data_IF_043865675711
#
_entry.id   IF_043865675711
#
_cell.length_a   1.000
_cell.length_b   1.000
_cell.length_c   1.000
_cell.angle_alpha   90.00
_cell.angle_beta   90.00
_cell.angle_gamma   90.00
#
_symmetry.space_group_name_H-M   'P 1'
#
loop_
_entity.id
_entity.type
_entity.pdbx_description
1 polymer ?
#
# COMPACT_ATOMS: atom_id res chain seq x y z
N UNK A 1 -47.49 -33.06 -27.01
CA UNK A 1 -47.41 -31.82 -25.41
C UNK A 1 -47.91 -32.69 -24.82
N UNK A 2 -49.30 -33.07 -24.49
CA UNK A 2 -50.47 -33.46 -23.41
C UNK A 2 -50.06 -34.86 -22.54
N UNK A 3 -48.79 -35.53 -22.90
CA UNK A 3 -48.38 -36.55 -22.49
C UNK A 3 -47.49 -36.77 -21.40
N UNK A 4 -46.88 -35.24 -21.63
CA UNK A 4 -45.16 -35.17 -20.68
C UNK A 4 -45.80 -34.32 -19.42
N UNK A 5 -45.03 -34.15 -18.13
CA UNK A 5 -44.92 -34.20 -16.61
C UNK A 5 -44.76 -32.58 -16.94
N UNK A 6 -44.88 -31.61 -16.05
CA UNK A 6 -44.44 -30.28 -15.68
C UNK A 6 -43.29 -30.15 -16.44
N UNK A 7 -42.22 -30.98 -15.64
CA UNK A 7 -40.62 -30.85 -15.38
C UNK A 7 -40.26 -31.14 -17.09
N UNK A 8 -40.84 -32.42 -17.43
CA UNK A 8 -40.62 -32.59 -18.98
C UNK A 8 -40.94 -31.85 -19.91
N UNK A 9 -41.98 -31.22 -19.79
CA UNK A 9 -42.54 -29.67 -20.67
C UNK A 9 -41.45 -28.80 -20.70
N UNK A 10 -40.78 -28.22 -19.64
CA UNK A 10 -40.38 -27.73 -19.41
C UNK A 10 -38.55 -28.17 -19.82
N UNK A 11 -38.20 -29.09 -19.52
CA UNK A 11 -36.64 -29.50 -19.90
C UNK A 11 -37.11 -29.48 -21.77
N UNK A 12 -37.91 -30.24 -22.23
CA UNK A 12 -38.25 -30.25 -24.08
C UNK A 12 -38.19 -28.66 -24.17
N UNK A 13 -39.14 -27.75 -23.75
CA UNK A 13 -38.66 -26.88 -24.03
C UNK A 13 -37.83 -25.72 -23.99
N UNK A 14 -36.69 -25.86 -22.88
CA UNK A 14 -34.90 -25.33 -23.50
C UNK A 14 -34.76 -26.20 -24.60
N UNK A 15 -34.90 -27.36 -24.77
CA UNK A 15 -33.89 -28.10 -25.92
C UNK A 15 -34.42 -27.62 -26.95
N UNK A 16 -35.46 -27.33 -26.89
CA UNK A 16 -35.79 -26.65 -28.23
C UNK A 16 -35.59 -25.28 -29.03
N UNK A 17 -34.60 -24.54 -27.82
CA UNK A 17 -33.64 -23.56 -27.89
C UNK A 17 -32.09 -23.96 -28.65
N UNK A 18 -32.38 -23.11 -29.44
CA UNK A 18 -31.02 -23.38 -30.49
C UNK A 18 -29.70 -23.23 -29.49
N UNK A 19 -28.85 -24.24 -29.51
CA UNK A 19 -27.53 -23.77 -28.11
C UNK A 19 -28.13 -23.04 -26.93
N UNK A 20 -28.67 -23.90 -26.24
CA UNK A 20 -29.09 -23.02 -24.89
C UNK A 20 -28.18 -23.00 -24.09
N UNK A 21 -27.48 -24.38 -24.02
CA UNK A 21 -26.29 -24.11 -23.11
C UNK A 21 -25.61 -23.03 -23.03
N UNK A 22 -24.93 -22.89 -24.50
CA UNK A 22 -24.04 -22.17 -24.85
C UNK A 22 -24.76 -20.09 -24.25
N UNK A 23 -26.22 -20.00 -25.00
CA UNK A 23 -26.51 -18.89 -24.55
C UNK A 23 -27.12 -18.92 -22.99
N UNK A 24 -26.78 -19.76 -21.86
CA UNK A 24 -27.19 -19.39 -20.74
C UNK A 24 -25.74 -19.15 -19.97
N UNK A 25 -24.35 -20.24 -20.48
CA UNK A 25 -23.30 -19.41 -20.11
C UNK A 25 -23.37 -18.38 -20.87
N UNK A 26 -23.01 -17.65 -21.66
CA UNK A 26 -22.94 -15.96 -22.36
C UNK A 26 -23.48 -15.21 -21.57
N UNK A 27 -25.05 -15.82 -21.35
CA UNK A 27 -26.04 -14.71 -20.77
C UNK A 27 -25.41 -14.67 -18.82
N UNK A 28 -24.98 -15.24 -18.30
CA UNK A 28 -25.01 -15.98 -16.66
C UNK A 28 -23.41 -14.40 -17.34
N UNK A 29 -22.43 -15.03 -17.35
CA UNK A 29 -21.26 -14.26 -18.17
C UNK A 29 -21.30 -12.74 -17.90
N UNK A 30 -22.52 -12.49 -19.25
CA UNK A 30 -23.04 -11.15 -18.87
C UNK A 30 -23.53 -10.28 -17.78
N UNK A 31 -24.38 -11.08 -17.13
CA UNK A 31 -24.75 -10.84 -15.61
C UNK A 31 -23.82 -10.56 -14.48
N UNK A 32 -22.98 -11.32 -14.71
CA UNK A 32 -21.57 -10.76 -13.60
C UNK A 32 -20.42 -10.02 -14.37
N UNK A 33 -20.55 -9.72 -15.23
CA UNK A 33 -19.36 -8.60 -15.60
C UNK A 33 -19.19 -7.58 -15.07
N UNK A 34 -20.45 -6.66 -14.88
CA UNK A 34 -20.24 -5.64 -14.64
C UNK A 34 -19.86 -5.55 -13.18
N UNK A 35 -20.19 -7.04 -12.43
CA UNK A 35 -19.69 -6.52 -10.70
C UNK A 35 -18.27 -7.18 -10.67
N UNK A 36 -17.50 -7.67 -11.78
CA UNK A 36 -16.49 -8.23 -11.53
C UNK A 36 -15.78 -6.92 -12.26
N UNK A 37 -15.93 -5.91 -13.29
CA UNK A 37 -15.80 -4.90 -13.23
C UNK A 37 -15.04 -3.70 -12.25
N UNK A 38 -16.53 -4.07 -11.85
CA UNK A 38 -16.62 -3.06 -10.19
C UNK A 38 -15.67 -3.33 -9.30
N UNK A 39 -15.33 -4.02 -8.89
CA UNK A 39 -14.85 -4.62 -8.12
C UNK A 39 -13.46 -4.90 -8.58
N UNK A 40 -12.61 -4.74 -9.63
CA UNK A 40 -11.42 -4.38 -9.99
C UNK A 40 -11.35 -3.09 -10.33
N UNK A 41 -11.97 -2.27 -10.44
CA UNK A 41 -12.14 -0.73 -10.47
C UNK A 41 -12.02 -0.34 -8.88
N UNK A 42 -12.98 -0.57 -8.14
CA UNK A 42 -12.36 -0.54 -6.80
C UNK A 42 -11.59 -0.90 -6.33
N UNK A 43 -10.99 -1.94 -6.12
CA UNK A 43 -9.64 -2.30 -5.99
C UNK A 43 -8.56 -1.73 -6.10
N UNK A 44 -8.61 -1.44 -7.52
CA UNK A 44 -7.29 -0.41 -8.37
C UNK A 44 -7.34 0.94 -7.55
N UNK A 45 -8.52 1.42 -7.23
CA UNK A 45 -8.80 2.77 -6.87
C UNK A 45 -8.03 3.01 -5.35
N UNK A 46 -8.29 1.26 -4.43
CA UNK A 46 -7.83 1.67 -3.30
C UNK A 46 -6.15 1.39 -3.16
N UNK A 47 -5.80 0.35 -4.36
CA UNK A 47 -4.07 0.38 -4.03
C UNK A 47 -3.66 1.85 -4.92
N UNK A 48 -4.20 3.02 -5.37
CA UNK A 48 -3.95 3.92 -6.53
C UNK A 48 -3.53 4.85 -5.20
N UNK A 49 -5.09 5.10 -4.41
CA UNK A 49 -4.99 5.96 -3.08
C UNK A 49 -3.91 5.10 -1.65
N UNK A 50 -3.41 4.09 -1.26
CA UNK A 50 -2.80 3.66 -0.14
C UNK A 50 -1.20 3.98 -1.09
N UNK A 51 -1.42 4.08 -2.78
CA UNK A 51 0.19 4.40 -2.81
C UNK A 51 0.84 6.47 -2.85
N UNK A 52 -0.87 6.53 -2.68
CA UNK A 52 -0.53 8.26 -2.81
C UNK A 52 -0.52 8.49 -1.06
N UNK A 53 -1.17 8.00 -0.05
CA UNK A 53 -1.07 8.13 1.32
C UNK A 53 0.17 7.76 1.64
N UNK A 54 1.05 7.05 1.60
CA UNK A 54 2.00 6.53 1.94
C UNK A 54 2.93 7.88 1.32
N UNK A 55 2.86 8.10 0.46
CA UNK A 55 3.55 9.25 -0.46
C UNK A 55 3.54 10.37 0.34
N UNK A 56 2.17 10.83 0.37
CA UNK A 56 1.54 12.19 1.01
C UNK A 56 1.33 12.56 2.60
N UNK A 57 0.97 11.48 2.92
CA UNK A 57 0.66 11.41 4.38
C UNK A 57 1.80 12.19 5.10
N UNK A 58 1.65 13.50 5.66
CA UNK A 58 2.80 14.01 6.61
C UNK A 58 3.13 13.43 7.94
N UNK A 59 2.23 12.72 8.76
CA UNK A 59 2.45 12.31 9.87
C UNK A 59 3.23 10.89 10.29
N UNK A 60 2.95 10.16 8.35
CA UNK A 60 3.68 8.93 8.45
C UNK A 60 5.48 9.27 7.63
N UNK A 61 5.50 9.87 7.23
CA UNK A 61 6.72 10.76 6.87
C UNK A 61 7.40 11.10 7.86
N UNK A 62 6.82 11.72 8.90
CA UNK A 62 7.33 12.18 10.33
C UNK A 62 7.84 11.42 11.19
N UNK A 63 6.74 10.39 11.05
CA UNK A 63 7.17 8.99 12.34
C UNK A 63 8.18 7.93 11.56
N UNK A 64 8.65 8.02 10.15
CA UNK A 64 9.40 7.28 9.26
C UNK A 64 10.92 8.28 9.60
N UNK A 65 10.73 9.31 9.43
CA UNK A 65 12.16 10.48 9.93
C UNK A 65 12.44 10.55 11.41
N UNK A 66 11.75 10.37 12.57
CA UNK A 66 11.65 10.26 13.84
C UNK A 66 12.06 9.11 14.36
N UNK A 67 12.27 7.86 13.28
CA UNK A 67 12.35 6.73 13.26
C UNK A 67 13.87 6.37 12.95
N UNK A 68 14.09 7.35 11.56
CA UNK A 68 15.50 7.42 11.53
C UNK A 68 16.19 8.14 12.01
N UNK A 69 16.06 9.17 12.78
CA UNK A 69 16.90 10.03 14.04
C UNK A 69 17.33 9.30 14.67
N UNK A 70 16.24 8.46 15.33
CA UNK A 70 16.29 7.66 16.42
C UNK A 70 17.34 6.80 16.37
N UNK A 71 17.51 6.37 15.36
CA UNK A 71 18.40 5.00 15.03
C UNK A 71 19.79 5.77 14.63
N UNK A 72 20.10 6.86 14.52
CA UNK A 72 21.27 7.90 14.35
C UNK A 72 21.36 7.87 15.30
N UNK A 73 21.02 8.73 16.43
CA UNK A 73 21.31 8.88 17.22
C UNK A 73 21.94 7.80 18.47
N UNK A 74 21.24 6.54 18.11
CA UNK A 74 21.60 5.71 18.82
C UNK A 74 23.30 4.70 18.52
N UNK A 75 23.42 5.00 17.08
CA UNK A 75 24.57 5.01 16.54
C UNK A 75 25.93 5.83 16.73
N UNK A 76 25.66 7.10 17.53
CA UNK A 76 26.71 8.10 17.60
C UNK A 76 27.17 7.13 19.00
N UNK A 77 28.56 6.88 18.78
CA UNK A 77 29.52 6.93 20.05
C UNK A 77 29.98 4.92 19.65
N UNK A 78 29.36 4.80 18.72
CA UNK A 78 29.86 3.01 18.36
C UNK A 78 31.14 3.06 17.38
N UNK A 79 31.82 3.87 16.86
CA UNK A 79 32.09 3.92 15.62
C UNK A 79 31.63 3.16 14.21
N UNK A 80 29.98 3.17 13.90
CA UNK A 80 29.20 1.84 13.21
C UNK A 80 29.25 2.80 11.82
N UNK A 81 29.65 4.09 11.62
CA UNK A 81 29.47 5.28 10.79
C UNK A 81 28.45 5.74 10.34
N UNK A 82 28.34 6.60 9.40
CA UNK A 82 27.13 7.84 9.43
C UNK A 82 26.24 7.07 8.42
N UNK A 83 24.68 6.78 8.97
CA UNK A 83 23.84 5.69 8.40
C UNK A 83 22.98 6.67 7.29
N UNK A 84 22.95 5.96 6.28
CA UNK A 84 22.75 6.37 5.10
C UNK A 84 21.70 5.69 4.11
N UNK A 85 20.66 4.42 4.60
CA UNK A 85 19.74 3.75 3.83
C UNK A 85 18.57 3.09 4.64
N UNK A 86 17.55 2.96 4.97
CA UNK A 86 16.64 2.66 5.56
C UNK A 86 15.46 2.16 4.56
N UNK A 87 15.05 0.49 5.39
CA UNK A 87 14.15 -0.75 4.70
C UNK A 87 12.85 -0.25 5.48
N UNK A 88 11.66 -0.63 4.85
CA UNK A 88 10.70 -0.31 5.49
C UNK A 88 10.56 -1.92 6.53
N UNK A 89 11.12 -3.22 6.06
CA UNK A 89 10.90 -4.00 6.98
C UNK A 89 11.57 -3.69 8.04
N UNK A 90 12.88 -2.78 8.14
CA UNK A 90 13.49 -2.20 9.33
C UNK A 90 12.33 -1.98 10.80
N UNK A 91 10.97 -0.64 10.25
CA UNK A 91 10.20 -0.74 10.90
C UNK A 91 9.73 -1.50 11.96
N UNK A 92 9.53 -2.94 11.75
CA UNK A 92 9.13 -4.37 12.22
C UNK A 92 10.31 -4.70 13.27
N UNK A 93 11.72 -4.23 12.91
CA UNK A 93 12.32 -4.59 13.72
C UNK A 93 12.46 -3.94 14.99
N UNK A 94 12.31 -2.19 14.54
CA UNK A 94 12.35 -1.64 16.14
C UNK A 94 11.74 -1.52 17.10
N UNK A 95 10.50 -2.41 17.20
CA UNK A 95 9.09 -2.72 17.90
C UNK A 95 9.85 -3.93 18.60
N UNK A 96 10.65 -4.41 18.34
CA UNK A 96 11.64 -5.46 19.50
C UNK A 96 12.97 -4.93 20.20
N UNK A 97 12.89 -3.69 19.91
CA UNK A 97 13.98 -2.95 20.50
C UNK A 97 13.72 -2.34 21.82
N UNK A 98 14.12 -2.95 22.80
CA UNK A 98 13.81 -2.19 24.25
C UNK A 98 15.33 -1.91 24.74
N UNK A 99 14.78 -0.82 25.84
CA UNK A 99 16.39 -0.13 26.66
C UNK A 99 16.78 -1.31 27.63
N UNK A 100 17.66 -1.12 28.28
CA UNK A 100 18.33 -1.46 29.50
C UNK A 100 17.31 -2.52 30.43
N UNK A 101 16.62 -1.53 30.77
CA UNK A 101 15.76 -1.79 31.76
C UNK A 101 14.22 -2.46 31.32
N UNK A 102 14.17 -2.64 30.05
CA UNK A 102 13.00 -3.67 29.38
C UNK A 102 11.92 -2.93 29.56
N UNK A 103 11.90 -1.66 29.99
CA UNK A 103 10.08 -0.65 30.07
C UNK A 103 10.11 -0.17 28.86
N UNK A 104 11.32 0.70 28.32
CA UNK A 104 10.45 1.40 27.06
C UNK A 104 11.09 0.38 25.86
N UNK A 105 10.17 0.83 25.07
CA UNK A 105 11.07 0.32 23.81
C UNK A 105 11.29 1.66 22.85
N UNK A 106 12.14 1.29 21.62
CA UNK A 106 12.57 2.52 20.79
C UNK A 106 11.02 3.35 19.98
N UNK A 107 10.33 2.85 20.75
CA UNK A 107 9.49 3.33 19.70
C UNK A 107 8.31 4.19 20.64
N UNK A 108 8.73 3.97 21.97
CA UNK A 108 8.18 5.10 22.95
C UNK A 108 8.88 6.14 22.42
N UNK A 109 10.05 6.56 22.46
CA UNK A 109 10.81 7.92 21.80
C UNK A 109 10.48 8.07 20.56
N UNK A 110 10.04 7.63 19.73
CA UNK A 110 9.74 7.89 18.61
C UNK A 110 8.43 8.99 18.86
N UNK A 111 7.78 8.05 19.37
CA UNK A 111 6.25 9.06 19.77
C UNK A 111 6.70 10.04 20.28
N UNK A 112 7.62 10.19 21.68
CA UNK A 112 7.62 11.13 22.14
C UNK A 112 8.69 12.34 21.32
N UNK A 113 9.16 11.89 20.23
CA UNK A 113 10.09 13.06 19.55
C UNK A 113 8.84 13.34 18.24
N UNK A 114 7.76 12.43 18.10
CA UNK A 114 6.71 13.32 17.31
C UNK A 114 6.00 14.24 18.25
N UNK A 115 5.58 14.00 18.93
CA UNK A 115 5.27 14.92 20.10
C UNK A 115 5.65 15.96 20.32
N UNK A 116 6.85 16.26 20.54
CA UNK A 116 8.19 17.21 20.53
C UNK A 116 7.90 17.76 19.00
N UNK A 117 8.15 17.52 18.17
CA UNK A 117 8.21 18.34 16.71
C UNK A 117 6.65 19.06 16.79
N UNK A 118 5.70 19.01 17.38
CA UNK A 118 4.46 18.65 16.92
C UNK A 118 4.01 20.47 17.71
N UNK A 119 5.59 20.56 18.35
CA UNK A 119 5.09 22.24 19.07
C UNK A 119 4.09 22.17 20.52
N UNK A 120 4.28 21.23 20.42
CA UNK A 120 2.73 20.98 22.50
C UNK A 120 4.23 20.52 23.50
N UNK A 121 4.61 22.14 23.55
CA UNK A 121 4.65 22.56 25.03
C UNK A 121 4.01 22.76 25.68
N UNK A 122 3.80 21.65 26.34
CA UNK A 122 3.30 21.88 27.79
C UNK A 122 3.39 22.81 28.57
N UNK A 123 3.20 24.09 28.41
CA UNK A 123 3.63 25.45 28.84
C UNK A 123 3.13 25.30 30.33
N UNK A 124 3.76 23.94 31.13
CA UNK A 124 3.76 24.32 33.15
C UNK A 124 4.80 23.93 33.31
N UNK A 125 5.06 24.34 33.63
CA UNK A 125 6.97 24.53 34.45
C UNK A 125 6.48 24.56 35.95
N UNK A 126 5.21 23.93 36.21
CA UNK A 126 4.52 24.30 37.88
C UNK A 126 4.24 22.46 38.31
N UNK A 127 4.41 21.65 37.75
CA UNK A 127 3.27 20.24 38.28
C UNK A 127 4.35 19.35 37.81
N UNK A 128 5.60 18.99 39.45
CA UNK A 128 6.41 17.61 39.11
C UNK A 128 5.53 16.48 39.48
N UNK A 129 4.57 16.24 39.14
CA UNK A 129 3.87 14.76 39.25
C UNK A 129 3.90 13.95 38.07
N UNK A 130 4.92 13.12 37.95
CA UNK A 130 5.04 11.88 36.93
C UNK A 130 4.08 11.40 36.52
N UNK A 131 2.87 10.67 37.59
CA UNK A 131 1.46 10.30 36.53
C UNK A 131 1.12 11.03 36.10
N UNK A 132 0.89 12.69 35.95
CA UNK A 132 -0.36 13.09 35.50
C UNK A 132 0.67 13.68 34.20
N UNK A 133 1.93 13.48 34.10
CA UNK A 133 2.45 14.02 32.38
C UNK A 133 2.43 12.42 32.24
N UNK A 134 2.84 11.33 32.91
CA UNK A 134 2.29 9.93 32.10
C UNK A 134 1.08 9.78 31.10
N UNK A 135 -0.31 10.10 32.27
CA UNK A 135 -1.39 10.07 31.33
C UNK A 135 -1.69 11.00 30.19
N UNK A 136 -1.10 12.60 30.65
CA UNK A 136 -1.01 13.34 28.93
C UNK A 136 0.07 12.62 28.08
N UNK A 137 0.56 12.12 28.21
CA UNK A 137 1.52 11.57 27.14
C UNK A 137 0.93 10.22 26.10
N UNK A 138 0.41 9.48 27.06
CA UNK A 138 -0.51 8.58 26.87
C UNK A 138 -1.60 8.60 25.83
N UNK A 139 -2.49 10.15 26.15
CA UNK A 139 -3.49 10.66 25.18
C UNK A 139 -2.69 11.20 24.23
N UNK A 140 -1.91 11.85 24.30
CA UNK A 140 -1.14 12.02 22.66
C UNK A 140 -0.86 11.13 22.29
N UNK A 141 -0.20 10.13 22.68
CA UNK A 141 0.36 8.94 21.91
C UNK A 141 -0.21 8.51 20.85
N UNK A 142 -1.70 8.22 21.78
CA UNK A 142 -2.76 7.04 21.00
C UNK A 142 -3.75 8.33 20.13
N UNK A 143 -3.88 9.78 20.48
CA UNK A 143 -4.48 10.71 19.38
C UNK A 143 -3.14 10.85 17.91
N UNK A 144 -1.97 10.53 18.14
CA UNK A 144 -1.11 10.05 17.02
C UNK A 144 -1.56 8.90 15.71
N UNK A 145 -1.78 7.56 17.06
CA UNK A 145 -2.08 6.44 16.44
C UNK A 145 -3.27 6.87 15.50
N UNK A 146 -4.12 7.05 16.07
CA UNK A 146 -5.85 7.39 15.62
C UNK A 146 -5.50 8.08 14.46
N UNK A 147 -4.61 8.91 14.32
CA UNK A 147 -4.76 10.19 13.38
C UNK A 147 -3.51 9.26 11.83
N UNK A 148 -2.62 8.78 12.02
CA UNK A 148 -1.66 7.77 11.28
C UNK A 148 -2.99 6.77 10.51
N UNK A 149 -3.71 6.14 11.29
CA UNK A 149 -4.35 5.12 11.22
C UNK A 149 -6.07 6.21 10.42
N UNK A 150 -6.70 7.11 10.57
CA UNK A 150 -7.05 7.76 9.60
C UNK A 150 -6.65 7.99 8.48
N UNK A 151 -5.03 8.77 8.38
CA UNK A 151 -4.45 9.28 7.43
C UNK A 151 -4.03 7.94 6.41
N UNK A 152 -3.59 6.71 6.74
CA UNK A 152 -3.72 5.33 6.14
C UNK A 152 -4.82 4.52 5.92
N UNK A 153 -5.69 4.92 5.68
CA UNK A 153 -6.71 3.36 5.59
C UNK A 153 -6.76 3.03 4.27
N UNK A 154 -6.51 3.58 3.71
CA UNK A 154 -6.24 2.64 2.24
C UNK A 154 -5.43 1.44 2.17
N UNK A 155 -4.01 1.64 2.59
CA UNK A 155 -2.72 1.02 3.16
C UNK A 155 -3.24 -0.21 3.95
N UNK A 156 -4.61 0.28 5.24
CA UNK A 156 -4.54 -1.05 5.57
C UNK A 156 -5.62 -1.84 4.60
N UNK A 157 -6.58 -1.21 3.78
CA UNK A 157 -6.98 -2.46 3.02
C UNK A 157 -5.75 -2.53 2.14
N UNK A 158 -5.60 -2.52 1.38
CA UNK A 158 -4.43 -2.18 0.33
C UNK A 158 -3.57 -3.80 0.41
N UNK A 159 -3.34 -3.84 2.34
CA UNK A 159 -2.48 -4.75 2.49
C UNK A 159 -3.47 -6.38 2.76
N UNK A 160 -4.73 -6.27 2.67
CA UNK A 160 -5.10 -7.55 2.72
C UNK A 160 -5.56 -7.82 1.83
N UNK A 161 -5.26 -7.27 0.40
CA UNK A 161 -5.02 -7.87 -0.87
C UNK A 161 -4.28 -8.25 -1.95
N UNK A 162 -4.13 -9.34 -2.81
CA UNK A 162 -3.28 -10.23 -3.77
C UNK A 162 -3.13 -9.72 -4.91
N UNK A 163 -2.35 -9.17 -5.40
CA UNK A 163 -1.74 -9.18 -6.72
C UNK A 163 -2.25 -10.05 -7.98
N UNK A 164 -1.62 -11.37 -7.79
CA UNK A 164 -1.66 -12.36 -8.05
C UNK A 164 -3.46 -12.87 -8.42
N UNK A 165 -4.44 -12.65 -7.73
CA UNK A 165 -5.45 -13.06 -7.58
C UNK A 165 -6.36 -11.76 -8.68
N UNK A 166 -6.04 -11.01 -8.44
CA UNK A 166 -6.43 -9.53 -9.18
C UNK A 166 -6.06 -9.56 -10.73
N UNK A 167 -4.73 -10.13 -10.88
CA UNK A 167 -4.50 -10.17 -12.04
C UNK A 167 -5.13 -11.39 -12.85
N UNK A 168 -5.18 -12.33 -12.08
CA UNK A 168 -6.35 -13.38 -12.44
C UNK A 168 -7.36 -12.88 -12.64
N UNK A 169 -7.94 -12.31 -12.26
CA UNK A 169 -9.45 -11.84 -12.07
C UNK A 169 -9.69 -11.40 -13.83
N UNK A 170 -9.03 -9.82 -14.13
CA UNK A 170 -8.78 -9.46 -15.02
C UNK A 170 -8.47 -10.86 -16.39
N UNK A 171 -7.60 -11.16 -16.35
CA UNK A 171 -7.42 -12.45 -17.09
C UNK A 171 -8.70 -13.44 -17.45
N UNK A 172 -9.29 -13.87 -16.12
CA UNK A 172 -10.49 -14.88 -16.48
C UNK A 172 -11.78 -13.88 -16.92
N UNK A 173 -11.66 -12.26 -17.04
CA UNK A 173 -12.64 -11.82 -18.06
C UNK A 173 -11.99 -11.50 -19.20
N UNK A 174 -10.99 -11.48 -19.63
CA UNK A 174 -10.62 -11.34 -20.81
C UNK A 174 -10.71 -12.95 -21.86
N UNK A 175 -10.38 -14.02 -21.40
CA UNK A 175 -10.68 -15.21 -21.54
C UNK A 175 -12.47 -15.90 -21.86
N UNK A 176 -13.32 -15.03 -20.42
CA UNK A 176 -14.59 -15.34 -20.61
C UNK A 176 -15.15 -14.70 -21.73
N UNK A 177 -14.69 -13.06 -21.91
CA UNK A 177 -15.75 -12.43 -22.94
C UNK A 177 -14.91 -13.05 -24.58
N UNK A 178 -13.49 -13.24 -24.62
CA UNK A 178 -13.34 -14.23 -25.90
C UNK A 178 -13.50 -15.82 -26.21
N UNK A 179 -14.01 -15.98 -25.21
CA UNK A 179 -15.01 -17.41 -25.38
C UNK A 179 -16.62 -16.99 -25.54
N UNK A 180 -17.27 -16.25 -25.51
CA UNK A 180 -18.47 -15.66 -26.20
C UNK A 180 -18.18 -15.25 -27.47
N UNK A 181 -17.04 -14.34 -27.54
CA UNK A 181 -17.22 -14.13 -28.87
C UNK A 181 -16.88 -14.98 -30.32
N UNK A 182 -16.32 -16.56 -29.51
CA UNK A 182 -15.79 -16.93 -31.03
C UNK A 182 -17.07 -17.89 -31.11
N UNK A 183 -18.01 -17.71 -29.68
CA UNK A 183 -19.37 -18.46 -30.28
C UNK A 183 -20.32 -17.57 -30.45
N UNK A 184 -20.36 -16.40 -30.76
CA UNK A 184 -20.93 -15.87 -31.67
C UNK A 184 -20.39 -15.35 -32.93
N UNK A 185 -19.29 -15.70 -33.19
CA UNK A 185 -19.01 -15.58 -34.45
C UNK A 185 -19.31 -16.95 -35.65
N UNK A 186 -19.33 -18.13 -34.89
CA UNK A 186 -19.60 -19.45 -35.27
C UNK A 186 -21.28 -19.73 -36.03
N UNK A 187 -21.80 -18.09 -36.33
CA UNK A 187 -23.35 -17.57 -36.48
C UNK A 187 -23.59 -18.65 -37.76
N UNK A 188 -24.80 -19.39 -37.91
CA UNK A 188 -25.32 -19.91 -39.52
C UNK A 188 -25.77 -18.92 -39.63
N UNK A 189 -26.09 -18.44 -40.76
CA UNK A 189 -27.23 -17.47 -41.42
C UNK A 189 -28.85 -17.74 -40.96
N UNK A 190 -29.14 -19.10 -40.46
CA UNK A 190 -30.31 -19.38 -40.72
C UNK A 190 -30.67 -18.96 -38.85
N UNK A 191 -30.13 -18.45 -38.02
CA UNK A 191 -30.58 -18.14 -36.19
C UNK A 191 -29.77 -16.74 -36.64
N UNK A 192 -30.12 -15.74 -37.26
CA UNK A 192 -30.35 -14.04 -37.21
C UNK A 192 -31.15 -13.80 -35.94
N UNK A 193 -30.84 -14.23 -34.67
CA UNK A 193 -31.87 -13.78 -33.66
C UNK A 193 -31.46 -12.79 -32.92
N UNK A 194 -32.57 -11.76 -31.88
CA UNK A 194 -32.44 -10.74 -31.16
C UNK A 194 -31.41 -11.20 -30.05
N UNK A 195 -30.82 -12.35 -29.78
CA UNK A 195 -29.90 -12.83 -29.08
C UNK A 195 -28.57 -12.10 -29.42
N UNK A 196 -27.82 -12.98 -30.57
CA UNK A 196 -27.09 -12.49 -30.85
C UNK A 196 -26.00 -10.82 -31.30
N UNK A 197 -27.75 -10.23 -31.69
CA UNK A 197 -27.31 -9.01 -31.81
C UNK A 197 -27.11 -7.85 -30.29
N UNK A 198 -28.01 -8.51 -29.73
CA UNK A 198 -27.86 -8.00 -28.20
C UNK A 198 -26.20 -8.61 -27.69
N UNK A 199 -25.90 -9.61 -27.92
CA UNK A 199 -24.56 -9.96 -27.22
C UNK A 199 -23.45 -9.33 -28.18
N UNK A 200 -23.42 -9.19 -29.41
CA UNK A 200 -22.35 -8.56 -30.11
C UNK A 200 -22.36 -7.00 -29.56
N UNK A 201 -23.45 -6.44 -29.11
CA UNK A 201 -23.29 -5.08 -28.53
C UNK A 201 -23.37 -5.18 -27.34
N UNK A 202 -23.03 -6.04 -26.29
CA UNK A 202 -22.54 -6.36 -24.75
C UNK A 202 -20.59 -6.62 -25.45
N UNK A 203 -20.21 -7.46 -26.24
CA UNK A 203 -19.18 -7.79 -26.43
C UNK A 203 -18.12 -6.38 -26.68
N UNK A 204 -18.64 -5.64 -27.67
CA UNK A 204 -18.07 -4.46 -27.99
C UNK A 204 -18.05 -3.34 -26.62
N UNK A 205 -19.53 -3.52 -25.90
CA UNK A 205 -18.76 -2.58 -24.96
C UNK A 205 -17.96 -3.13 -23.70
N UNK A 206 -18.07 -4.45 -23.50
CA UNK A 206 -16.89 -4.81 -22.58
C UNK A 206 -15.27 -5.31 -22.86
N UNK A 207 -15.27 -5.43 -24.25
CA UNK A 207 -14.17 -5.26 -24.33
C UNK A 207 -13.50 -3.93 -24.64
N UNK A 208 -14.57 -2.73 -24.57
CA UNK A 208 -13.70 -1.37 -24.24
C UNK A 208 -13.69 -1.22 -22.62
N UNK A 209 -14.35 -1.46 -22.05
CA UNK A 209 -14.26 -1.43 -20.22
C UNK A 209 -12.91 -2.44 -20.01
N UNK A 210 -13.06 -3.77 -20.75
CA UNK A 210 -11.50 -4.33 -20.52
C UNK A 210 -10.64 -3.81 -19.86
N UNK A 211 -10.36 -3.09 -21.88
CA UNK A 211 -9.31 -2.60 -22.18
C UNK A 211 -8.89 -1.23 -21.08
N UNK A 212 -9.97 -0.25 -20.83
CA UNK A 212 -9.53 0.27 -19.59
C UNK A 212 -9.37 -0.43 -18.39
N UNK A 213 -9.48 -1.65 -17.79
CA UNK A 213 -9.58 -2.16 -16.55
C UNK A 213 -8.06 -2.58 -17.25
N UNK A 214 -7.14 -2.96 -17.70
CA UNK A 214 -5.85 -3.76 -17.73
C UNK A 214 -5.04 -2.46 -18.02
N UNK A 215 -5.34 -1.28 -18.73
CA UNK A 215 -4.65 -0.22 -18.72
C UNK A 215 -4.42 0.64 -16.89
N UNK A 216 -5.40 0.49 -16.25
CA UNK A 216 -5.47 1.12 -14.51
C UNK A 216 -4.98 0.07 -14.10
N UNK A 217 -4.69 -1.62 -14.42
CA UNK A 217 -4.22 -2.40 -13.55
C UNK A 217 -2.77 -2.09 -14.05
N UNK A 218 -2.12 -1.51 -15.24
CA UNK A 218 -0.55 -1.74 -15.32
C UNK A 218 -0.20 -0.21 -14.78
N UNK A 219 -1.34 0.69 -14.68
CA UNK A 219 -0.92 1.99 -14.08
C UNK A 219 -0.45 1.76 -12.29
N UNK A 220 -1.54 1.28 -11.86
CA UNK A 220 -1.93 1.20 -10.44
C UNK A 220 -0.38 0.05 -10.17
N UNK A 221 0.19 -0.71 -10.65
CA UNK A 221 0.81 -1.68 -10.10
C UNK A 221 2.25 -0.98 -10.44
N UNK A 222 2.51 -0.01 -11.27
CA UNK A 222 3.62 0.80 -11.79
C UNK A 222 3.72 1.93 -10.36
N UNK A 223 2.43 2.59 -10.12
CA UNK A 223 2.58 3.63 -9.05
C UNK A 223 3.04 2.90 -7.61
N UNK A 224 2.20 1.47 -7.77
CA UNK A 224 2.57 0.40 -6.10
C UNK A 224 4.26 0.38 -6.16
N UNK A 225 4.88 -0.31 -7.39
CA UNK A 225 6.39 -0.32 -7.56
C UNK A 225 6.93 1.13 -7.16
N UNK A 226 6.58 1.96 -7.98
CA UNK A 226 7.38 3.71 -7.31
C UNK A 226 7.21 3.75 -6.58
N UNK A 227 6.06 3.70 -5.17
CA UNK A 227 6.12 3.61 -3.53
C UNK A 227 7.21 2.85 -2.93
N UNK A 228 6.63 1.66 -3.06
CA UNK A 228 7.93 0.62 -2.79
C UNK A 228 9.44 1.23 -3.14
N UNK A 229 9.89 1.48 -4.13
CA UNK A 229 11.56 1.58 -4.61
C UNK A 229 11.81 3.10 -3.51
N UNK A 230 10.65 3.82 -3.67
CA UNK A 230 11.11 5.21 -2.57
C UNK A 230 11.28 4.61 -1.07
N UNK A 231 10.96 3.88 -0.64
CA UNK A 231 11.05 3.46 1.07
C UNK A 231 11.97 1.99 0.87
N UNK A 232 11.80 1.50 -0.23
CA UNK A 232 13.15 0.45 -0.09
C UNK A 232 14.49 0.06 -1.23
N UNK A 233 14.37 1.02 -2.14
CA UNK A 233 15.44 1.09 -2.81
C UNK A 233 15.13 0.31 -3.93
N UNK A 234 16.13 -0.06 -5.00
CA UNK A 234 16.03 -1.06 -5.95
C UNK A 234 16.25 -2.42 -5.29
N UNK A 235 15.08 -3.12 -4.84
CA UNK A 235 14.94 -4.43 -4.75
C UNK A 235 14.38 -5.39 -5.62
N UNK A 236 15.35 -5.67 -6.39
CA UNK A 236 14.87 -6.74 -7.01
C UNK A 236 14.08 -8.03 -6.94
N UNK A 237 14.26 -8.30 -5.42
CA UNK A 237 12.56 -9.38 -4.55
C UNK A 237 11.65 -8.63 -4.45
N UNK A 238 11.27 -7.68 -4.12
CA UNK A 238 10.02 -7.13 -4.02
C UNK A 238 9.00 -6.79 -5.53
N UNK A 239 9.60 -7.38 -6.38
CA UNK A 239 8.80 -7.85 -8.09
C UNK A 239 8.23 -9.11 -7.57
N UNK A 240 8.24 -9.86 -7.10
CA UNK A 240 7.93 -11.19 -6.67
C UNK A 240 6.15 -11.08 -5.99
N UNK A 241 6.67 -9.65 -4.76
CA UNK A 241 5.44 -9.55 -4.06
C UNK A 241 4.79 -7.58 -3.79
N UNK A 242 4.36 -7.31 -5.22
CA UNK A 242 4.06 -6.26 -5.27
C UNK A 242 3.40 -5.34 -3.84
N UNK A 243 2.63 -5.96 -3.17
CA UNK A 243 1.33 -5.13 -2.30
C UNK A 243 2.06 -4.97 -0.76
N UNK A 244 3.51 -5.84 -0.64
CA UNK A 244 4.44 -6.66 0.53
C UNK A 244 4.53 -5.38 1.33
N UNK A 245 4.58 -4.27 0.73
CA UNK A 245 4.69 -2.48 1.04
C UNK A 245 3.90 -2.26 2.19
N UNK A 246 2.56 -2.29 1.79
CA UNK A 246 0.88 -2.14 2.27
C UNK A 246 1.44 -2.83 3.72
N UNK A 247 1.57 -4.13 3.29
CA UNK A 247 1.56 -5.36 4.16
C UNK A 247 2.29 -5.18 6.30
N UNK A 248 3.90 -4.18 5.65
CA UNK A 248 5.02 -3.68 6.54
C UNK A 248 4.29 -2.88 6.92
N UNK A 249 3.97 -1.47 6.42
CA UNK A 249 3.46 -0.51 6.87
C UNK A 249 2.12 -0.75 7.94
N UNK A 250 1.20 -1.49 7.47
CA UNK A 250 -0.16 -1.75 8.59
C UNK A 250 0.11 -2.78 9.99
N UNK A 251 1.84 -3.47 9.55
CA UNK A 251 2.26 -4.82 10.85
C UNK A 251 2.43 -3.17 11.50
N UNK A 252 3.54 -2.46 11.05
CA UNK A 252 3.99 -1.43 11.64
C UNK A 252 2.76 -0.41 11.99
N UNK A 253 2.09 -0.39 11.69
CA UNK A 253 1.06 0.70 12.88
C UNK A 253 0.34 -0.05 13.45
N UNK A 254 -0.13 -1.27 13.49
CA UNK A 254 -0.43 -2.22 14.52
C UNK A 254 -0.04 -2.60 15.85
N UNK A 255 1.50 -2.26 15.64
CA UNK A 255 2.80 -2.25 16.59
C UNK A 255 2.84 -1.11 17.31
N UNK A 256 2.59 -0.19 16.34
CA UNK A 256 2.72 1.41 17.06
C UNK A 256 1.27 1.73 18.23
N UNK A 257 0.66 0.94 17.47
CA UNK A 257 -0.58 1.04 18.28
C UNK A 257 -1.02 0.62 19.77
N UNK A 258 -0.47 -0.88 19.83
CA UNK A 258 -0.54 -1.59 20.81
C UNK A 258 0.31 -0.48 21.90
N UNK A 259 2.00 -0.30 21.80
CA UNK A 259 2.78 0.07 22.11
C UNK A 259 2.41 1.41 22.88
N UNK A 260 1.22 2.26 21.87
CA UNK A 260 0.46 3.82 22.19
C UNK A 260 -0.25 3.21 23.72
N UNK A 261 -0.69 2.23 23.72
CA UNK A 261 -2.15 1.66 23.94
C UNK A 261 -1.27 1.07 25.87
N UNK A 262 0.13 0.40 25.80
CA UNK A 262 0.91 0.14 26.89
C UNK A 262 1.40 0.85 27.68
N UNK A 263 2.53 2.36 26.70
CA UNK A 263 2.20 3.48 27.66
C UNK A 263 1.55 3.58 28.82
N UNK A 264 2.02 3.48 30.34
CA UNK A 264 0.79 3.84 31.40
C UNK A 264 0.54 2.66 31.81
N UNK A 265 1.34 1.13 31.76
CA UNK A 265 1.42 -0.17 32.27
C UNK A 265 2.63 -0.73 33.30
N UNK A 266 3.79 0.48 32.42
CA UNK A 266 5.03 -0.33 33.06
C UNK A 266 5.06 0.97 34.81
N UNK A 267 4.93 0.16 35.96
CA UNK A 267 5.04 0.47 37.08
C UNK A 267 6.03 0.50 37.65
N UNK A 268 6.58 1.53 38.15
CA UNK A 268 7.15 2.19 39.20
C UNK A 268 8.60 1.98 39.09
N UNK A 269 9.56 2.96 39.98
CA UNK A 269 10.86 3.74 40.11
C UNK A 269 11.42 3.58 39.09
N UNK A 270 11.99 4.67 38.69
CA UNK A 270 13.19 5.15 39.08
C UNK A 270 13.08 6.90 38.62
N UNK A 271 12.91 8.22 39.50
CA UNK A 271 13.08 9.36 39.57
C UNK A 271 14.93 9.25 39.01
N UNK A 272 15.17 10.60 38.79
CA UNK A 272 16.67 10.84 37.91
C UNK A 272 17.65 9.78 37.06
N UNK A 273 17.74 10.28 36.18
CA UNK A 273 19.01 9.86 34.90
C UNK A 273 18.29 9.38 33.95
N UNK A 274 17.05 9.91 33.12
CA UNK A 274 16.70 10.10 31.94
C UNK A 274 17.65 10.02 30.53
N UNK A 275 18.60 10.71 30.56
CA UNK A 275 20.23 11.08 30.01
C UNK A 275 20.68 9.91 29.34
N UNK A 276 20.79 8.74 30.16
CA UNK A 276 21.88 7.77 30.11
C UNK A 276 21.52 6.61 30.27
N UNK A 277 20.07 6.50 30.34
CA UNK A 277 19.50 4.86 30.61
C UNK A 277 19.11 3.84 29.35
N UNK A 278 19.33 4.86 27.84
CA UNK A 278 19.18 3.79 26.83
C UNK A 278 20.55 3.60 26.02
N UNK A 279 21.02 2.32 26.42
CA UNK A 279 22.33 1.65 25.62
C UNK A 279 21.42 0.38 25.33
N UNK A 280 21.78 0.38 23.59
CA UNK A 280 21.12 -1.32 23.07
C UNK A 280 22.43 -2.36 23.68
N UNK A 281 22.32 -3.43 23.97
CA UNK A 281 22.77 -4.38 23.83
C UNK A 281 23.63 -4.71 23.02
N UNK A 282 24.95 -4.72 23.05
CA UNK A 282 25.66 -4.84 22.03
C UNK A 282 25.50 -6.21 20.84
N UNK A 283 25.21 -6.88 21.61
CA UNK A 283 24.84 -8.12 20.36
C UNK A 283 24.25 -7.91 19.04
N UNK A 284 23.60 -6.95 18.64
CA UNK A 284 23.10 -6.50 17.38
C UNK A 284 23.21 -5.50 16.77
N UNK A 285 24.06 -5.19 15.86
CA UNK A 285 24.10 -3.48 15.40
C UNK A 285 22.95 -3.28 14.47
N UNK A 286 22.40 -2.19 14.72
CA UNK A 286 21.15 -1.51 14.54
C UNK A 286 21.23 -1.57 12.90
N UNK A 287 20.36 -1.50 11.90
CA UNK A 287 20.41 -1.72 10.65
C UNK A 287 20.75 -0.29 10.30
N UNK A 288 21.41 0.52 9.30
CA UNK A 288 21.64 1.36 8.69
C UNK A 288 20.25 1.98 7.49
N UNK A 289 20.59 3.30 7.50
CA UNK A 289 18.87 4.16 7.34
C UNK A 289 19.45 5.67 6.50
N UNK A 290 18.18 5.97 5.75
CA UNK A 290 17.96 6.45 4.59
C UNK A 290 16.84 6.35 3.30
N UNK A 291 16.24 7.71 3.12
CA UNK A 291 14.89 7.47 1.86
C UNK A 291 14.94 7.67 0.53
N UNK A 292 14.83 7.14 -0.49
CA UNK A 292 15.33 7.53 -1.95
C UNK A 292 14.26 8.28 -2.29
N UNK A 293 15.11 9.81 -2.12
CA UNK A 293 14.14 10.98 -2.94
C UNK A 293 14.98 10.93 -4.08
N UNK A 294 14.11 10.46 -5.20
CA UNK A 294 13.98 11.12 -6.79
C UNK A 294 14.02 12.73 -6.88
N UNK A 295 14.83 12.74 -6.91
CA UNK A 295 15.12 13.97 -7.48
C UNK A 295 14.62 14.16 -9.25
N UNK A 296 13.33 14.90 -9.24
CA UNK A 296 13.04 15.51 -10.65
C UNK A 296 13.71 16.88 -10.40
N UNK A 297 15.12 17.21 -10.96
CA UNK A 297 15.58 18.19 -11.71
C UNK A 297 14.98 18.76 -12.87
N UNK A 298 14.02 19.48 -13.02
CA UNK A 298 13.66 20.30 -14.50
C UNK A 298 14.86 21.00 -14.89
N UNK A 299 15.36 20.44 -16.18
CA UNK A 299 16.45 21.30 -16.30
C UNK A 299 16.00 21.84 -17.83
N UNK A 300 15.52 23.30 -17.25
CA UNK A 300 15.42 24.49 -18.29
C UNK A 300 15.94 25.42 -17.65
N UNK A 301 16.25 26.38 -18.76
CA UNK A 301 17.19 27.60 -18.61
C UNK A 301 18.81 27.54 -17.89
N UNK A 302 19.27 27.72 -18.53
CA UNK A 302 20.80 28.46 -19.29
C UNK A 302 21.04 28.44 -20.51
N UNK A 303 20.59 28.93 -21.59
CA UNK A 303 21.27 29.32 -22.91
C UNK A 303 21.73 31.11 -22.49
N UNK A 304 22.32 31.39 -23.09
CA UNK A 304 22.90 32.68 -23.63
C UNK A 304 24.03 33.23 -22.66
N UNK A 305 25.41 33.13 -23.24
CA UNK A 305 26.50 34.34 -23.43
C UNK A 305 27.53 33.93 -24.05
N UNK A 306 27.81 33.57 -25.49
CA UNK A 306 28.74 34.17 -26.35
C UNK A 306 29.88 34.81 -26.02
N UNK A 307 30.68 33.96 -26.52
CA UNK A 307 32.22 34.97 -27.10
C UNK A 307 33.34 34.77 -26.52
N UNK A 308 34.63 33.76 -27.50
CA UNK A 308 36.13 34.67 -27.87
C UNK A 308 36.53 33.48 -26.26
N UNK A 309 37.58 32.76 -27.02
CA UNK A 309 39.00 33.13 -27.99
C UNK A 309 39.41 31.31 -28.23
N UNK A 310 40.44 31.05 -28.86
CA UNK A 310 41.18 30.64 -28.89
C UNK A 310 41.65 28.75 -29.17
N UNK A 311 41.76 28.10 -30.40
CA UNK A 311 41.94 27.13 -30.71
C UNK A 311 43.68 27.38 -30.64
N UNK A 312 43.93 26.24 -30.36
CA UNK A 312 45.79 25.73 -30.53
C UNK A 312 45.72 24.49 -29.15
N UNK A 313 46.45 23.24 -29.65
CA UNK A 313 47.32 22.77 -30.72
C UNK A 313 47.26 21.60 -30.37
N UNK A 314 47.99 20.48 -31.63
CA UNK A 314 48.46 19.34 -31.74
C UNK A 314 48.17 18.24 -30.55
N UNK A 315 48.42 16.52 -31.13
CA UNK A 315 48.28 16.56 -32.13
C UNK A 315 47.57 14.64 -32.41
#
# INVERSE_FOLDING_TARGET
>A
MSKLGSAERFLKAILDIPFAFRRLEALLYRTNFENEVKYLRSSFQTLEAASEELKNSKLFLKLVEAVLQTGYSLNVGLNLGEATAFKLDTLLKLVDIKGIDGKATLLHFVVQEIIRSEGIESHSKTESNPAFNEGIFKKQALQISDALNQELTHVNKAAGMDSHVLSGQVSKLELGLQKIQSECDHETQDIQGNFYRSMRMFITEAETELKTIKIDEKKVLASVKDVTEYFHGDSVKEGVYPLRIFTIVRDFMGKLDNVCREVGQTQDTAIEGAATSFRVPISDPLPNVTIYKTHHSSSSDEERRIGDTHLQDED
#
